data_IF_996883781210
#
_entry.id   IF_996883781210
#
_cell.length_a   1.000
_cell.length_b   1.000
_cell.length_c   1.000
_cell.angle_alpha   90.00
_cell.angle_beta   90.00
_cell.angle_gamma   90.00
#
_symmetry.space_group_name_H-M   'P 1'
#
loop_
_entity.id
_entity.type
_entity.pdbx_description
1 polymer ?
#
# COMPACT_ATOMS: atom_id res chain seq x y z
N UNK A 1 -39.38 -26.24 61.67
CA UNK A 1 -38.20 -26.55 61.12
C UNK A 1 -37.99 -25.47 60.33
N UNK A 2 -37.65 -24.84 60.57
CA UNK A 2 -36.77 -23.68 58.97
C UNK A 2 -35.18 -23.25 59.59
N UNK A 3 -34.21 -23.24 58.54
CA UNK A 3 -33.22 -22.65 58.48
C UNK A 3 -32.73 -22.12 57.34
N UNK A 4 -33.25 -20.75 56.94
CA UNK A 4 -32.68 -20.54 55.78
C UNK A 4 -31.49 -20.35 55.55
N UNK A 5 -31.00 -21.33 54.22
CA UNK A 5 -29.44 -20.14 53.68
C UNK A 5 -29.71 -19.48 52.92
N UNK A 6 -29.11 -18.01 53.41
CA UNK A 6 -29.15 -17.04 52.13
C UNK A 6 -28.09 -17.16 51.58
N UNK A 7 -28.51 -17.35 49.96
CA UNK A 7 -27.10 -17.56 49.16
C UNK A 7 -26.75 -16.23 48.74
N UNK A 8 -25.55 -15.29 49.18
CA UNK A 8 -24.97 -14.26 48.67
C UNK A 8 -24.82 -14.89 47.49
N UNK A 9 -25.37 -14.13 45.80
CA UNK A 9 -25.20 -14.26 44.72
C UNK A 9 -24.29 -12.75 44.18
N UNK A 10 -23.00 -13.45 44.75
CA UNK A 10 -21.80 -12.56 43.66
C UNK A 10 -22.01 -12.25 42.19
N UNK A 11 -22.52 -10.94 41.56
CA UNK A 11 -22.73 -10.98 40.22
C UNK A 11 -21.68 -10.19 40.01
N UNK A 12 -20.64 -10.87 39.28
CA UNK A 12 -19.56 -9.89 38.58
C UNK A 12 -19.82 -9.74 37.19
N UNK A 13 -20.24 -8.53 37.09
CA UNK A 13 -20.01 -8.04 35.55
C UNK A 13 -18.53 -7.52 35.44
N UNK A 14 -18.77 -8.46 34.08
CA UNK A 14 -17.48 -8.66 33.08
C UNK A 14 -17.63 -7.08 32.55
N UNK A 15 -16.67 -6.08 32.68
CA UNK A 15 -16.19 -4.71 31.92
C UNK A 15 -15.38 -5.83 30.72
N UNK A 16 -16.74 -5.56 29.37
CA UNK A 16 -15.75 -5.63 28.00
C UNK A 16 -15.48 -4.64 27.84
N UNK A 17 -14.20 -4.89 27.08
CA UNK A 17 -13.27 -3.54 26.40
C UNK A 17 -14.22 -3.51 24.99
N UNK A 18 -14.92 -2.98 24.40
CA UNK A 18 -15.48 -2.34 23.33
C UNK A 18 -14.84 -2.02 22.01
N UNK A 19 -14.50 -3.03 21.86
CA UNK A 19 -13.49 -2.57 20.28
C UNK A 19 -14.50 -1.64 19.60
N UNK A 20 -13.00 -0.57 19.31
CA UNK A 20 -13.96 0.74 18.34
C UNK A 20 -13.80 0.66 17.24
N UNK A 21 -14.93 0.27 16.44
CA UNK A 21 -14.76 0.14 14.60
C UNK A 21 -13.88 0.54 14.20
N UNK A 22 -13.03 0.19 13.67
CA UNK A 22 -11.89 0.98 13.21
C UNK A 22 -12.18 1.04 11.76
N UNK A 23 -12.29 2.08 10.97
CA UNK A 23 -12.62 2.52 9.57
C UNK A 23 -11.94 1.98 8.50
N UNK A 24 -12.11 1.23 7.83
CA UNK A 24 -11.14 0.63 6.92
C UNK A 24 -10.68 1.80 6.03
N UNK A 25 -9.61 1.19 5.45
CA UNK A 25 -8.90 2.52 4.68
C UNK A 25 -9.91 2.44 3.43
N UNK A 26 -10.41 3.46 2.34
CA UNK A 26 -10.73 3.63 1.35
C UNK A 26 -9.93 2.87 -0.10
N UNK A 27 -8.42 3.36 0.10
CA UNK A 27 -7.77 3.01 -0.71
C UNK A 27 -7.69 1.31 -1.16
N UNK A 28 -7.29 0.31 0.17
CA UNK A 28 -8.04 -0.62 0.36
C UNK A 28 -9.29 -1.23 0.20
N UNK A 29 -9.73 -0.76 0.36
CA UNK A 29 -11.45 -1.53 -0.07
C UNK A 29 -11.93 -0.86 -1.66
N UNK A 30 -10.91 0.18 -2.00
CA UNK A 30 -10.90 0.57 -3.88
C UNK A 30 -10.47 -0.69 -4.39
N UNK A 31 -9.69 -1.27 -3.77
CA UNK A 31 -8.44 -2.50 -4.39
C UNK A 31 -9.08 -3.64 -4.47
N UNK A 32 -10.07 -3.99 -3.29
CA UNK A 32 -10.62 -5.50 -3.59
C UNK A 32 -12.14 -4.88 -4.12
N UNK A 33 -12.77 -3.78 -4.46
CA UNK A 33 -13.81 -4.25 -4.97
C UNK A 33 -13.21 -3.84 -6.53
N UNK A 34 -11.67 -3.12 -6.67
CA UNK A 34 -11.30 -3.79 -8.37
C UNK A 34 -11.28 -5.11 -8.41
N UNK A 35 -11.36 -6.08 -7.65
CA UNK A 35 -10.61 -7.25 -8.18
C UNK A 35 -9.53 -7.60 -7.73
N UNK A 36 -8.33 -6.84 -7.15
CA UNK A 36 -7.18 -6.95 -6.82
C UNK A 36 -7.03 -7.77 -5.07
N UNK A 37 -6.05 -8.09 -5.39
CA UNK A 37 -5.49 -8.43 -3.70
C UNK A 37 -4.50 -7.46 -3.09
N UNK A 38 -4.41 -7.11 -1.90
CA UNK A 38 -3.87 -6.16 -1.33
C UNK A 38 -2.86 -6.67 -0.49
N UNK A 39 -1.80 -6.20 -0.57
CA UNK A 39 -0.36 -6.34 0.04
C UNK A 39 0.43 -5.29 0.77
N UNK A 40 0.51 -5.22 1.72
CA UNK A 40 1.38 -3.95 2.28
C UNK A 40 3.16 -4.25 2.15
N UNK A 41 3.63 -3.51 1.35
CA UNK A 41 5.09 -3.60 1.01
C UNK A 41 5.63 -2.26 1.91
N UNK A 42 7.07 -2.46 2.15
CA UNK A 42 7.95 -1.45 2.94
C UNK A 42 9.01 -0.97 2.37
N UNK A 43 9.19 0.45 1.91
CA UNK A 43 10.40 1.09 1.25
C UNK A 43 11.93 0.92 1.61
N UNK A 44 12.55 1.20 1.47
CA UNK A 44 14.03 1.30 2.23
C UNK A 44 14.30 2.39 3.69
N UNK A 45 13.25 3.18 3.76
CA UNK A 45 13.28 4.21 4.83
C UNK A 45 12.38 3.83 6.06
N UNK A 46 11.75 2.18 5.48
CA UNK A 46 10.65 1.82 6.88
C UNK A 46 9.05 2.26 6.10
N UNK A 47 8.87 3.27 5.61
CA UNK A 47 7.78 3.66 5.14
C UNK A 47 6.33 2.64 4.36
N UNK A 48 5.76 2.25 4.51
CA UNK A 48 4.38 1.47 4.35
C UNK A 48 3.67 1.88 2.97
N UNK A 49 3.59 0.91 1.96
CA UNK A 49 2.79 1.22 1.20
C UNK A 49 2.01 -0.04 0.42
N UNK A 50 0.43 0.37 0.21
CA UNK A 50 -0.12 -0.97 -0.08
C UNK A 50 -0.35 -0.92 -1.58
N UNK A 51 -0.01 -2.49 -2.18
CA UNK A 51 0.72 -2.59 -3.26
C UNK A 51 -0.96 -3.93 -3.83
N UNK A 52 -2.11 -3.51 -4.93
CA UNK A 52 -2.94 -3.92 -5.20
C UNK A 52 -2.89 -4.91 -6.61
N UNK A 53 -2.61 -6.16 -6.19
CA UNK A 53 -1.91 -7.28 -7.07
C UNK A 53 -3.58 -7.78 -7.98
N UNK A 54 -3.61 -7.90 -9.47
CA UNK A 54 -4.39 -8.17 -10.13
C UNK A 54 -4.05 -9.49 -10.97
N UNK A 55 -5.01 -10.05 -12.29
CA UNK A 55 -4.28 -11.25 -12.83
C UNK A 55 -3.03 -10.86 -13.77
N UNK A 56 -2.51 -11.90 -13.91
CA UNK A 56 -0.91 -11.73 -14.85
C UNK A 56 -0.17 -10.87 -14.12
N UNK A 57 0.06 -11.06 -12.62
CA UNK A 57 1.07 -9.99 -11.70
C UNK A 57 0.86 -8.49 -12.75
N UNK A 58 -0.08 -7.77 -12.71
CA UNK A 58 -0.67 -6.57 -13.05
C UNK A 58 -0.94 -5.65 -11.74
N UNK A 59 -0.21 -4.34 -11.04
CA UNK A 59 0.03 -4.40 -10.17
C UNK A 59 -0.50 -2.64 -10.02
N UNK A 60 -0.82 -2.67 -8.82
CA UNK A 60 -0.92 -0.45 -8.45
C UNK A 60 -0.54 -0.06 -6.94
N UNK A 61 0.08 1.12 -6.79
CA UNK A 61 -0.12 1.31 -5.19
C UNK A 61 -1.47 1.80 -4.97
N UNK A 62 -2.41 1.32 -3.80
CA UNK A 62 -3.67 1.62 -3.47
C UNK A 62 -4.11 2.67 -3.89
N UNK A 63 -3.56 4.21 -3.46
CA UNK A 63 -3.99 5.28 -3.43
C UNK A 63 -3.48 5.59 -4.78
N UNK A 64 -2.55 5.66 -5.74
CA UNK A 64 -2.24 5.79 -7.56
C UNK A 64 -3.96 5.19 -7.79
N UNK A 65 -4.46 3.77 -7.47
CA UNK A 65 -5.65 3.94 -8.02
C UNK A 65 -6.52 3.76 -7.51
N UNK A 66 -6.77 4.23 -6.16
CA UNK A 66 -7.73 5.09 -5.73
C UNK A 66 -8.38 6.33 -6.48
N UNK A 67 -6.96 6.83 -7.10
CA UNK A 67 -7.46 8.81 -7.57
C UNK A 67 -7.26 8.34 -9.35
N UNK A 68 -6.63 7.50 -9.63
CA UNK A 68 -6.89 6.83 -10.85
C UNK A 68 -5.89 7.38 -11.57
N UNK A 69 -4.52 7.56 -10.62
CA UNK A 69 -3.11 7.74 -11.67
C UNK A 69 -2.93 6.60 -11.98
N UNK A 70 -3.32 5.02 -11.59
CA UNK A 70 -2.78 3.74 -12.08
C UNK A 70 -4.10 3.50 -12.76
N UNK A 71 -3.96 2.40 -13.83
CA UNK A 71 -5.03 1.74 -14.66
C UNK A 71 -6.07 0.83 -13.49
N UNK A 72 -7.38 0.40 -13.67
CA UNK A 72 -8.43 0.43 -12.65
C UNK A 72 -8.24 -1.95 -12.95
N UNK A 73 -7.36 -2.15 -13.57
CA UNK A 73 -6.47 -3.47 -14.25
C UNK A 73 -5.00 -3.62 -13.88
N UNK A 74 -4.61 -2.65 -12.76
CA UNK A 74 -3.20 -2.88 -12.77
C UNK A 74 -2.39 -2.33 -14.19
N UNK A 75 -0.97 -1.87 -13.85
CA UNK A 75 -0.41 -2.01 -14.88
C UNK A 75 0.74 -3.34 -15.02
N UNK A 76 1.21 -3.41 -16.20
CA UNK A 76 2.62 -4.69 -16.24
C UNK A 76 3.45 -4.10 -15.88
N UNK A 77 3.96 -4.88 -14.60
CA UNK A 77 5.13 -4.38 -14.40
C UNK A 77 6.79 -5.19 -14.14
N UNK A 78 6.45 -6.15 -15.18
CA UNK A 78 7.39 -7.27 -16.24
C UNK A 78 8.43 -6.36 -16.76
N UNK A 79 8.34 -5.18 -16.94
CA UNK A 79 9.10 -4.32 -17.75
C UNK A 79 9.89 -3.47 -16.99
N UNK A 80 10.01 -3.69 -15.57
CA UNK A 80 10.53 -2.74 -14.80
C UNK A 80 11.73 -3.78 -13.93
N UNK A 81 13.19 -3.29 -14.28
CA UNK A 81 14.20 -3.92 -13.98
C UNK A 81 14.55 -3.81 -12.43
N UNK A 82 14.39 -2.66 -11.73
CA UNK A 82 14.57 -2.70 -10.80
C UNK A 82 13.03 -2.13 -9.74
N UNK A 83 13.27 -2.02 -8.14
CA UNK A 83 11.98 -1.95 -7.04
C UNK A 83 11.76 -0.82 -7.37
N UNK A 84 12.49 0.33 -7.69
CA UNK A 84 12.75 2.02 -7.75
C UNK A 84 11.73 2.37 -8.96
N UNK A 85 11.77 1.64 -10.51
CA UNK A 85 11.09 1.95 -11.53
C UNK A 85 10.12 0.97 -11.36
N UNK A 86 9.73 -0.11 -10.95
CA UNK A 86 8.00 -0.65 -10.57
C UNK A 86 7.37 0.48 -9.67
N UNK A 87 8.24 0.73 -8.28
CA UNK A 87 7.75 1.99 -7.38
C UNK A 87 7.36 3.33 -8.38
N UNK A 88 7.95 3.71 -9.01
CA UNK A 88 7.41 5.26 -9.89
C UNK A 88 6.49 4.84 -10.87
N UNK A 89 6.50 3.61 -11.22
CA UNK A 89 5.07 3.15 -11.98
C UNK A 89 4.44 3.32 -11.23
N UNK A 90 3.96 2.31 -10.22
CA UNK A 90 2.70 1.86 -9.56
C UNK A 90 2.14 2.72 -8.84
N UNK A 91 2.86 4.12 -8.24
CA UNK A 91 2.26 5.13 -7.92
C UNK A 91 1.80 5.92 -8.78
N UNK A 92 1.53 5.76 -10.35
CA UNK A 92 1.27 6.71 -11.22
C UNK A 92 1.98 7.85 -11.99
N UNK A 93 3.45 7.29 -12.04
CA UNK A 93 4.93 8.23 -12.04
C UNK A 93 5.33 7.42 -13.61
N UNK A 94 5.87 8.29 -14.66
CA UNK A 94 6.09 7.45 -15.82
C UNK A 94 8.05 7.59 -15.15
N UNK A 95 8.42 6.57 -15.50
CA UNK A 95 9.45 5.92 -15.40
C UNK A 95 10.41 5.81 -16.66
N UNK A 96 11.55 6.52 -16.66
CA UNK A 96 12.72 6.94 -17.86
C UNK A 96 14.14 6.19 -17.63
N UNK A 97 14.46 5.23 -17.89
CA UNK A 97 16.33 4.99 -18.04
C UNK A 97 16.96 6.08 -17.57
N UNK A 98 17.72 6.40 -17.53
CA UNK A 98 18.79 7.24 -17.92
C UNK A 98 20.16 6.69 -17.22
N UNK A 99 20.52 5.62 -17.25
CA UNK A 99 21.68 5.01 -16.93
C UNK A 99 21.88 4.38 -18.60
N UNK A 100 23.67 3.85 -18.63
CA UNK A 100 23.98 2.95 -19.82
C UNK A 100 22.89 2.06 -20.17
N UNK A 101 22.64 1.66 -21.20
CA UNK A 101 22.19 0.10 -21.26
C UNK A 101 23.25 -1.32 -20.31
N UNK A 102 22.47 -2.07 -19.67
CA UNK A 102 23.40 -2.77 -19.22
C UNK A 102 23.77 -2.51 -17.68
N UNK A 103 24.01 -0.99 -17.45
CA UNK A 103 24.49 -0.72 -16.29
C UNK A 103 23.78 -1.36 -14.75
N UNK A 104 24.44 -1.54 -13.89
CA UNK A 104 24.09 -2.50 -12.48
C UNK A 104 24.41 -1.55 -11.46
N UNK A 105 23.95 -0.89 -10.63
CA UNK A 105 22.39 -0.82 -10.83
C UNK A 105 21.39 0.20 -12.19
N UNK A 106 20.61 -0.57 -12.67
CA UNK A 106 20.21 0.74 -13.84
C UNK A 106 19.37 1.66 -12.60
N UNK A 107 19.86 3.03 -13.40
CA UNK A 107 19.31 3.78 -13.15
C UNK A 107 18.07 4.88 -13.71
N UNK A 108 16.96 5.13 -13.24
CA UNK A 108 16.31 6.06 -13.91
C UNK A 108 15.59 7.46 -12.99
N UNK A 109 14.72 7.89 -14.04
CA UNK A 109 14.38 8.79 -14.00
C UNK A 109 12.23 8.87 -13.43
N UNK A 110 11.70 9.55 -12.38
CA UNK A 110 10.59 9.60 -12.17
C UNK A 110 9.75 10.71 -12.53
N UNK A 111 8.76 10.80 -13.87
CA UNK A 111 7.99 12.01 -13.68
C UNK A 111 6.53 11.76 -13.14
N UNK A 112 6.28 12.09 -12.00
CA UNK A 112 4.95 11.62 -11.04
C UNK A 112 3.84 12.62 -11.26
N UNK A 113 2.61 11.94 -11.29
CA UNK A 113 1.22 12.68 -11.37
C UNK A 113 1.10 14.00 -11.17
N UNK A 114 2.21 14.90 -10.55
CA UNK A 114 2.21 16.27 -10.16
C UNK A 114 2.80 16.64 -10.59
N UNK A 115 3.64 16.23 -11.61
CA UNK A 115 4.72 16.52 -12.50
C UNK A 115 6.38 17.44 -12.09
N UNK A 116 6.37 16.92 -10.69
CA UNK A 116 7.36 16.62 -10.22
C UNK A 116 8.43 15.60 -10.86
N UNK A 117 9.81 16.20 -10.75
CA UNK A 117 10.58 14.96 -10.87
C UNK A 117 11.68 14.33 -10.26
N UNK A 118 11.90 12.73 -10.15
CA UNK A 118 12.88 12.57 -9.09
C UNK A 118 13.91 11.95 -9.83
N UNK A 119 14.98 11.19 -9.29
CA UNK A 119 15.74 10.08 -9.39
C UNK A 119 14.94 8.77 -8.74
N UNK A 120 14.52 7.99 -9.98
CA UNK A 120 13.66 6.76 -9.31
C UNK A 120 13.96 5.99 -8.22
N UNK A 121 15.65 6.23 -7.35
CA UNK A 121 15.77 5.73 -6.14
C UNK A 121 15.61 6.17 -5.10
N UNK A 122 15.67 7.69 -4.89
CA UNK A 122 15.59 8.83 -4.41
C UNK A 122 13.98 8.73 -3.89
N UNK A 123 13.25 8.75 -5.20
CA UNK A 123 11.92 8.51 -4.74
C UNK A 123 11.24 7.19 -4.02
N UNK A 124 12.23 6.01 -4.43
CA UNK A 124 11.75 4.82 -3.66
C UNK A 124 12.32 4.76 -2.24
N UNK A 125 13.70 5.78 -1.90
CA UNK A 125 13.72 5.36 -0.85
C UNK A 125 13.70 6.90 0.52
N UNK A 126 12.47 7.47 -0.57
CA UNK A 126 12.23 8.50 0.59
C UNK A 126 12.54 9.40 0.54
N UNK A 127 13.80 9.88 0.02
CA UNK A 127 14.63 11.12 -0.37
C UNK A 127 14.43 12.15 -1.08
N UNK A 128 12.90 11.66 -2.17
CA UNK A 128 12.07 12.47 -3.24
C UNK A 128 11.27 12.94 -2.66
N UNK A 129 10.84 13.99 -1.66
CA UNK A 129 8.85 13.70 -1.33
C UNK A 129 8.19 14.39 -2.51
N UNK A 130 8.16 13.05 -3.52
CA UNK A 130 6.97 13.46 -4.59
C UNK A 130 5.51 13.63 -4.54
N UNK A 131 5.21 14.65 -3.76
CA UNK A 131 3.95 14.18 -3.09
C UNK A 131 3.66 15.98 -2.96
#
# INVERSE_FOLDING_TARGET
MYRMFVSVIVVAWAAGAGAQPQLANPASVNCTQQGGTLTIEQRPDGGQFGVCTFTDNYQCEEWALFRGECPKTGLRVTGYATPAGRYCAITGGRYSVVSAPGATPERGSCLLPNGATCEAGAYYAGTCAGR
#
